data_IF_945616784161
#
_entry.id   IF_945616784161
#
_cell.length_a   1.000
_cell.length_b   1.000
_cell.length_c   1.000
_cell.angle_alpha   90.00
_cell.angle_beta   90.00
_cell.angle_gamma   90.00
#
_symmetry.space_group_name_H-M   'P 1'
#
loop_
_entity.id
_entity.type
_entity.pdbx_description
1 polymer ?
#
# COMPACT_ATOMS: atom_id res chain seq x y z
N UNK A 1 -28.08 -6.92 -18.53
CA UNK A 1 -26.65 -6.75 -18.05
C UNK A 1 -25.53 -6.22 -19.54
N UNK A 2 -25.02 -5.41 -19.32
CA UNK A 2 -23.82 -5.47 -20.56
C UNK A 2 -23.19 -6.78 -20.80
N UNK A 3 -22.64 -6.71 -22.22
CA UNK A 3 -21.40 -7.84 -22.19
C UNK A 3 -19.86 -7.49 -20.97
N UNK A 4 -19.56 -6.29 -20.40
CA UNK A 4 -19.00 -6.18 -19.44
C UNK A 4 -19.11 -6.47 -18.13
N UNK A 5 -20.54 -6.32 -17.49
CA UNK A 5 -21.54 -6.37 -16.64
C UNK A 5 -21.16 -8.25 -16.39
N UNK A 6 -21.25 -8.68 -17.68
CA UNK A 6 -21.28 -10.33 -17.86
C UNK A 6 -20.04 -11.09 -17.39
N UNK A 7 -19.29 -10.38 -18.19
CA UNK A 7 -17.66 -10.81 -18.33
C UNK A 7 -17.17 -9.80 -16.28
N UNK A 8 -17.85 -9.22 -15.88
CA UNK A 8 -17.96 -8.84 -14.37
C UNK A 8 -18.00 -9.97 -13.41
N UNK A 9 -18.91 -10.46 -13.55
CA UNK A 9 -19.82 -11.24 -12.91
C UNK A 9 -19.02 -13.16 -13.11
N UNK A 10 -19.00 -13.17 -14.42
CA UNK A 10 -17.73 -14.45 -14.47
C UNK A 10 -16.35 -14.04 -13.99
N UNK A 11 -15.74 -13.16 -13.80
CA UNK A 11 -14.54 -12.89 -13.08
C UNK A 11 -14.89 -12.86 -11.37
N UNK A 12 -15.72 -12.39 -10.81
CA UNK A 12 -16.11 -12.56 -9.31
C UNK A 12 -16.30 -14.24 -9.13
N UNK A 13 -16.61 -14.57 -10.66
CA UNK A 13 -17.21 -16.33 -9.84
C UNK A 13 -15.17 -16.95 -9.99
N UNK A 14 -14.53 -16.70 -10.64
CA UNK A 14 -13.28 -17.27 -10.99
C UNK A 14 -12.49 -16.83 -9.40
N UNK A 15 -12.61 -15.58 -8.60
CA UNK A 15 -11.91 -15.18 -8.08
C UNK A 15 -12.35 -15.20 -6.77
N UNK A 16 -13.65 -15.79 -6.48
CA UNK A 16 -14.27 -16.51 -5.37
C UNK A 16 -13.93 -18.20 -5.47
N UNK A 17 -13.77 -18.34 -6.69
CA UNK A 17 -13.20 -19.68 -6.86
C UNK A 17 -11.83 -20.32 -6.02
N UNK A 18 -10.95 -19.30 -6.27
CA UNK A 18 -9.88 -19.45 -6.41
C UNK A 18 -9.87 -18.84 -4.42
N UNK A 19 -10.04 -18.51 -3.96
CA UNK A 19 -10.96 -18.49 -2.67
C UNK A 19 -11.16 -19.61 -1.71
N UNK A 20 -12.09 -20.64 -2.32
CA UNK A 20 -12.39 -22.17 -1.85
C UNK A 20 -11.23 -23.37 -2.57
N UNK A 21 -10.59 -22.91 -3.17
CA UNK A 21 -9.03 -23.91 -3.33
C UNK A 21 -8.02 -24.07 -2.77
N UNK A 22 -7.93 -24.82 -1.58
CA UNK A 22 -6.96 -24.62 -0.49
C UNK A 22 -5.33 -24.90 -0.96
N UNK A 23 -5.55 -25.89 -2.16
CA UNK A 23 -4.83 -26.33 -2.50
C UNK A 23 -4.09 -25.49 -3.62
N UNK A 24 -4.72 -25.15 -4.07
CA UNK A 24 -4.30 -23.63 -5.19
C UNK A 24 -3.82 -22.55 -3.96
N UNK A 25 -4.47 -22.05 -3.51
CA UNK A 25 -3.44 -21.01 -2.38
C UNK A 25 -2.32 -21.40 -1.24
N UNK A 26 -2.37 -23.09 -1.25
CA UNK A 26 -1.01 -23.57 -0.58
C UNK A 26 -0.34 -23.88 -1.43
N UNK A 27 -0.02 -24.30 -2.55
CA UNK A 27 0.85 -24.06 -3.71
C UNK A 27 1.26 -22.70 -3.95
N UNK A 28 0.79 -21.70 -4.04
CA UNK A 28 0.98 -19.88 -4.04
C UNK A 28 1.86 -19.27 -2.61
N UNK A 29 1.17 -20.28 -1.45
CA UNK A 29 2.14 -19.57 0.02
C UNK A 29 3.33 -20.50 -0.15
N UNK A 30 3.60 -21.65 -0.85
CA UNK A 30 4.79 -22.61 -0.92
C UNK A 30 5.72 -21.71 -1.76
N UNK A 31 5.11 -21.24 -2.95
CA UNK A 31 5.58 -20.28 -3.87
C UNK A 31 6.48 -18.94 -3.18
N UNK A 32 5.72 -18.28 -2.31
CA UNK A 32 5.86 -16.93 -2.07
C UNK A 32 7.21 -17.48 -1.07
N UNK A 33 7.14 -18.44 -0.16
CA UNK A 33 8.03 -18.93 0.88
C UNK A 33 9.58 -19.15 0.01
N UNK A 34 9.36 -20.23 -1.21
CA UNK A 34 10.85 -20.11 -1.77
C UNK A 34 11.19 -19.44 -2.40
N UNK A 35 10.30 -18.14 -3.13
CA UNK A 35 10.81 -16.81 -4.01
C UNK A 35 12.08 -16.22 -3.06
N UNK A 36 11.51 -15.91 -1.71
CA UNK A 36 12.44 -15.22 -0.40
C UNK A 36 14.02 -16.05 -0.69
N UNK A 37 14.34 -16.88 -0.88
CA UNK A 37 15.82 -17.54 -1.16
C UNK A 37 16.39 -17.36 -2.73
N UNK A 38 15.55 -16.60 -3.54
CA UNK A 38 16.32 -16.06 -4.82
C UNK A 38 15.92 -14.45 -4.56
N UNK A 39 15.57 -14.00 -3.64
CA UNK A 39 15.37 -12.82 -3.45
C UNK A 39 14.59 -11.82 -4.95
N UNK A 40 13.77 -13.25 -4.84
CA UNK A 40 12.63 -12.43 -6.26
C UNK A 40 12.53 -11.26 -6.34
N UNK A 41 11.44 -10.60 -4.94
CA UNK A 41 10.77 -9.68 -5.53
C UNK A 41 11.90 -8.66 -5.25
N UNK A 42 13.46 -8.30 -5.15
CA UNK A 42 14.36 -7.39 -5.28
C UNK A 42 14.61 -7.05 -7.18
N UNK A 43 14.35 -8.03 -7.75
CA UNK A 43 14.76 -8.02 -9.13
C UNK A 43 13.68 -7.36 -9.99
N UNK A 44 12.85 -6.21 -9.60
CA UNK A 44 12.12 -5.21 -10.04
C UNK A 44 12.90 -4.09 -10.37
N UNK A 45 11.91 -3.51 -11.47
CA UNK A 45 12.06 -2.02 -11.32
C UNK A 45 10.51 -1.20 -12.19
N UNK A 46 10.17 -0.36 -11.56
CA UNK A 46 8.67 0.66 -11.57
C UNK A 46 9.36 1.65 -12.43
N UNK A 47 9.65 2.01 -14.21
CA UNK A 47 9.70 3.14 -14.71
C UNK A 47 11.60 3.36 -14.48
N UNK A 48 12.34 2.88 -14.21
CA UNK A 48 13.64 2.91 -14.56
C UNK A 48 13.99 2.75 -12.46
N UNK A 49 13.16 2.81 -11.74
CA UNK A 49 13.70 2.55 -10.38
C UNK A 49 13.03 1.60 -10.16
N UNK A 50 14.26 0.54 -8.89
CA UNK A 50 13.96 -0.41 -8.18
C UNK A 50 13.05 -0.48 -7.04
N UNK A 51 11.75 -1.59 -7.71
CA UNK A 51 10.59 -1.51 -6.67
C UNK A 51 11.16 -2.89 -6.30
N UNK A 52 10.87 -3.16 -4.71
CA UNK A 52 11.29 -4.27 -4.09
C UNK A 52 9.99 -4.44 -3.37
N UNK A 53 9.16 -4.95 -4.13
CA UNK A 53 8.05 -5.62 -3.79
C UNK A 53 7.23 -7.21 -5.00
N UNK A 54 6.68 -7.74 -4.51
CA UNK A 54 5.81 -9.07 -5.29
C UNK A 54 4.64 -8.19 -6.61
N UNK A 55 4.78 -8.41 -7.86
CA UNK A 55 4.85 -8.20 -8.91
C UNK A 55 3.67 -7.97 -8.90
N UNK A 56 2.60 -9.09 -8.30
CA UNK A 56 1.32 -9.35 -8.42
C UNK A 56 1.11 -8.21 -7.29
N UNK A 57 1.21 -7.86 -6.29
CA UNK A 57 1.06 -6.66 -5.24
C UNK A 57 0.95 -5.49 -6.12
N UNK A 58 2.25 -5.46 -6.91
CA UNK A 58 2.36 -3.61 -7.45
C UNK A 58 1.64 -3.62 -8.65
N UNK A 59 0.68 -4.80 -9.26
CA UNK A 59 -0.12 -4.56 -9.87
C UNK A 59 -1.45 -4.91 -9.31
N UNK A 60 -1.86 -5.08 -7.90
CA UNK A 60 -3.01 -4.59 -6.98
C UNK A 60 -3.44 -2.92 -6.82
N UNK A 61 -1.55 -2.87 -6.55
CA UNK A 61 -1.33 -1.36 -6.36
C UNK A 61 -1.93 -0.56 -6.73
N UNK A 62 -1.46 -0.61 -8.70
CA UNK A 62 -1.75 -0.04 -9.76
C UNK A 62 -3.61 0.01 -9.88
N UNK A 63 -4.53 -0.91 -9.92
CA UNK A 63 -5.68 -0.87 -9.62
C UNK A 63 -6.44 -0.46 -8.39
N UNK A 64 -5.73 -0.37 -6.84
CA UNK A 64 -6.20 0.11 -6.18
C UNK A 64 -6.53 1.51 -6.14
N UNK A 65 -5.24 2.24 -6.87
CA UNK A 65 -4.79 3.76 -6.85
C UNK A 65 -5.90 3.81 -8.52
N UNK A 66 -5.87 3.35 -9.52
CA UNK A 66 -7.05 3.30 -10.60
C UNK A 66 -8.36 3.94 -9.82
N UNK A 67 -8.78 2.69 -8.98
CA UNK A 67 -10.05 2.90 -8.22
C UNK A 67 -10.81 3.71 -7.98
N UNK A 68 -9.66 3.95 -6.50
CA UNK A 68 -9.56 5.00 -5.72
C UNK A 68 -9.65 6.19 -6.36
N UNK A 69 -8.89 6.85 -7.06
CA UNK A 69 -8.19 8.04 -7.41
C UNK A 69 -7.78 8.65 -6.74
N UNK A 70 -6.92 8.25 -5.60
CA UNK A 70 -6.53 9.35 -4.25
C UNK A 70 -5.79 10.74 -5.01
N UNK A 71 -5.98 11.83 -4.23
CA UNK A 71 -5.01 12.67 -4.36
C UNK A 71 -4.02 12.96 -3.70
N UNK A 72 -3.73 12.10 -2.12
CA UNK A 72 -2.35 11.74 -1.55
C UNK A 72 -2.56 10.41 -1.53
N UNK A 73 -1.20 9.96 -1.98
CA UNK A 73 -0.85 8.76 -1.43
C UNK A 73 0.28 9.02 0.05
N UNK A 74 0.05 8.29 1.08
CA UNK A 74 1.11 8.73 1.98
C UNK A 74 2.03 7.23 2.03
N UNK A 75 3.17 7.06 2.17
CA UNK A 75 4.02 5.69 1.96
C UNK A 75 5.33 5.63 3.29
N UNK A 76 5.08 5.03 4.05
CA UNK A 76 6.51 4.51 5.17
C UNK A 76 7.35 3.46 4.68
N UNK A 77 9.01 3.49 4.50
CA UNK A 77 9.41 2.66 3.52
C UNK A 77 9.80 3.45 2.17
N UNK A 78 10.84 4.05 1.87
CA UNK A 78 10.82 4.15 0.87
C UNK A 78 12.32 3.53 0.07
N UNK A 79 13.03 2.85 0.50
CA UNK A 79 13.93 1.91 0.45
C UNK A 79 14.94 2.58 -0.98
N UNK A 80 14.78 2.02 -2.17
CA UNK A 80 14.93 2.74 -3.92
C UNK A 80 14.53 3.76 -4.20
N UNK A 81 12.62 3.53 -3.81
CA UNK A 81 11.64 5.27 -4.62
C UNK A 81 11.06 4.44 -4.87
N UNK A 82 11.17 3.32 -6.12
CA UNK A 82 10.13 2.35 -6.78
C UNK A 82 8.86 2.64 -6.68
N UNK A 83 8.35 2.49 -5.54
CA UNK A 83 6.88 2.63 -4.85
C UNK A 83 6.56 3.74 -4.97
N UNK A 84 7.19 4.76 -4.61
CA UNK A 84 6.82 5.81 -4.81
C UNK A 84 6.94 6.58 -6.52
N UNK A 85 7.47 6.03 -7.23
CA UNK A 85 7.35 6.58 -8.66
C UNK A 85 6.13 5.77 -8.83
N UNK A 86 5.78 4.13 -8.77
CA UNK A 86 4.44 3.95 -9.18
C UNK A 86 3.36 4.26 -9.01
N UNK A 87 3.14 4.79 -7.51
CA UNK A 87 2.01 5.83 -6.87
C UNK A 87 2.10 6.97 -7.94
N UNK A 88 3.28 7.67 -8.25
CA UNK A 88 3.64 8.97 -8.62
C UNK A 88 2.83 9.34 -10.03
N UNK A 89 3.18 7.80 -11.60
CA UNK A 89 3.09 7.56 -12.13
C UNK A 89 1.49 7.13 -12.92
N UNK A 90 0.87 6.27 -11.27
CA UNK A 90 -0.47 6.17 -11.29
C UNK A 90 -1.11 7.72 -11.24
N UNK A 91 -0.98 8.29 -10.51
CA UNK A 91 -1.71 9.94 -10.10
C UNK A 91 -1.25 10.82 -11.45
N UNK A 92 -0.33 10.90 -12.03
CA UNK A 92 -0.22 11.31 -13.37
C UNK A 92 -1.09 11.07 -14.27
N UNK A 93 -1.37 9.62 -14.41
CA UNK A 93 -2.18 9.17 -15.66
C UNK A 93 -3.70 9.44 -15.41
N UNK A 94 -4.11 9.21 -14.32
CA UNK A 94 -5.59 9.72 -13.36
C UNK A 94 -5.79 11.23 -13.81
N UNK A 95 -4.74 11.97 -13.84
CA UNK A 95 -4.62 13.53 -14.13
C UNK A 95 -4.49 13.93 -15.74
N UNK A 96 -3.92 13.02 -16.47
CA UNK A 96 -4.37 12.58 -17.99
C UNK A 96 -5.34 12.48 -18.38
N UNK A 97 -5.83 11.20 -17.69
CA UNK A 97 -7.09 11.18 -18.20
C UNK A 97 -8.37 11.99 -17.99
N UNK A 98 -8.36 12.62 -16.69
CA UNK A 98 -8.99 13.68 -16.50
C UNK A 98 -9.23 14.43 -17.24
N UNK A 99 -8.21 15.20 -17.39
CA UNK A 99 -7.88 16.27 -18.08
C UNK A 99 -8.70 16.38 -19.97
N UNK A 100 -8.23 14.70 -20.20
CA UNK A 100 -8.72 14.16 -21.72
C UNK A 100 -10.06 14.26 -21.91
N UNK A 101 -10.65 14.02 -20.60
CA UNK A 101 -12.30 13.68 -20.55
C UNK A 101 -12.88 14.81 -20.14
N UNK A 102 -12.69 16.22 -19.56
CA UNK A 102 -13.05 17.70 -19.33
C UNK A 102 -12.48 18.56 -20.41
N UNK A 103 -11.95 18.40 -21.18
CA UNK A 103 -10.65 19.29 -22.52
C UNK A 103 -10.13 20.10 -21.63
N UNK A 104 -9.74 19.98 -20.66
CA UNK A 104 -9.32 20.97 -19.42
C UNK A 104 -7.13 20.51 -20.14
N UNK A 105 -6.58 22.18 -19.83
CA UNK A 105 -5.23 21.88 -20.02
C UNK A 105 -4.55 20.91 -19.55
N UNK A 106 -3.70 20.17 -20.01
CA UNK A 106 -2.93 19.75 -18.87
C UNK A 106 -1.34 19.89 -18.55
N UNK A 107 -1.05 21.02 -17.27
CA UNK A 107 0.51 21.14 -17.25
C UNK A 107 1.06 20.25 -16.03
N UNK A 108 1.90 19.10 -16.68
CA UNK A 108 2.36 18.48 -15.93
C UNK A 108 3.14 18.76 -14.44
N UNK A 109 3.51 20.12 -14.36
CA UNK A 109 4.26 20.69 -13.66
C UNK A 109 2.65 21.16 -11.99
N UNK A 110 2.04 21.41 -11.98
CA UNK A 110 1.32 21.93 -11.84
C UNK A 110 -0.40 21.34 -11.25
N UNK A 111 0.04 19.56 -11.27
CA UNK A 111 -0.95 18.88 -10.76
C UNK A 111 -1.29 19.05 -9.12
N UNK A 112 -2.66 18.62 -8.62
CA UNK A 112 -2.58 18.43 -7.59
C UNK A 112 -2.69 17.46 -6.67
N UNK A 113 -2.15 16.29 -7.75
CA UNK A 113 -1.96 14.89 -6.49
C UNK A 113 -0.63 14.46 -6.50
N UNK A 114 -0.32 14.18 -5.17
CA UNK A 114 1.38 14.31 -5.13
C UNK A 114 1.23 12.59 -4.18
N UNK A 115 2.34 12.38 -4.02
CA UNK A 115 2.88 11.06 -3.05
C UNK A 115 4.14 11.58 -2.09
N UNK A 116 3.25 11.69 -0.88
CA UNK A 116 4.57 11.79 0.38
C UNK A 116 5.48 10.62 0.58
N UNK A 117 6.53 10.19 0.97
CA UNK A 117 6.97 9.13 1.29
C UNK A 117 7.96 9.64 2.62
N UNK A 118 7.88 9.01 4.03
CA UNK A 118 8.51 8.80 4.79
C UNK A 118 9.89 7.68 5.12
N UNK A 119 11.17 8.16 5.31
CA UNK A 119 11.86 6.56 5.61
C UNK A 119 12.91 7.10 6.60
N UNK A 120 13.02 6.22 7.75
CA UNK A 120 14.35 7.20 8.54
C UNK A 120 15.49 7.32 8.19
N UNK A 121 16.16 6.39 7.19
CA UNK A 121 17.29 7.06 5.90
C UNK A 121 17.37 6.97 4.73
N UNK A 122 17.15 7.76 4.66
CA UNK A 122 16.46 8.28 2.62
C UNK A 122 18.34 8.74 2.12
N UNK A 123 18.78 6.97 2.27
CA UNK A 123 20.40 6.86 1.52
C UNK A 123 20.53 8.25 0.34
N UNK A 124 21.46 9.29 0.52
CA UNK A 124 21.72 9.55 -0.81
C UNK A 124 21.64 9.83 -2.08
N UNK A 125 22.06 7.96 -2.58
CA UNK A 125 22.07 7.44 -4.06
C UNK A 125 20.61 7.37 -4.44
N UNK A 126 19.81 6.98 -3.53
CA UNK A 126 18.39 6.48 -3.69
C UNK A 126 17.46 8.25 -3.53
N UNK A 127 17.80 9.36 -2.95
CA UNK A 127 17.28 10.34 -2.84
C UNK A 127 17.65 11.04 -4.64
N UNK A 128 19.07 11.09 -4.84
CA UNK A 128 18.59 11.12 -6.10
C UNK A 128 18.80 10.85 -7.35
N UNK A 129 18.46 9.51 -7.59
CA UNK A 129 17.62 8.37 -8.42
C UNK A 129 16.26 9.07 -8.18
N UNK A 130 15.35 9.22 -6.94
CA UNK A 130 14.09 9.98 -6.87
C UNK A 130 13.66 11.17 -7.45
N UNK A 131 14.77 11.74 -7.31
CA UNK A 131 15.20 13.50 -7.52
C UNK A 131 15.19 13.32 -9.20
N UNK A 132 16.18 12.82 -10.03
CA UNK A 132 16.23 12.75 -11.07
C UNK A 132 15.04 12.48 -12.35
N UNK A 133 14.41 11.60 -11.89
CA UNK A 133 12.87 11.05 -11.98
C UNK A 133 11.78 12.26 -12.78
N UNK A 134 11.72 12.52 -13.55
CA UNK A 134 10.59 13.25 -14.53
C UNK A 134 9.20 12.93 -13.53
N UNK A 135 9.21 12.31 -12.21
CA UNK A 135 7.79 12.22 -11.86
C UNK A 135 8.15 12.54 -10.39
N UNK A 136 9.60 13.44 -10.17
CA UNK A 136 9.59 13.56 -9.16
C UNK A 136 8.85 15.00 -8.08
N UNK A 137 8.47 15.44 -8.78
CA UNK A 137 7.49 17.24 -8.74
C UNK A 137 6.43 16.63 -8.11
N UNK A 138 5.93 15.27 -7.99
CA UNK A 138 4.85 14.54 -7.18
C UNK A 138 5.37 13.89 -6.09
N UNK A 139 6.50 13.89 -5.91
CA UNK A 139 6.87 13.15 -5.05
C UNK A 139 7.77 14.16 -3.54
N UNK A 140 6.96 14.22 -2.51
CA UNK A 140 7.67 15.04 -0.91
C UNK A 140 8.43 13.77 -0.36
N UNK A 141 9.89 13.85 -0.15
CA UNK A 141 10.08 13.05 0.87
C UNK A 141 10.81 13.72 2.27
N UNK A 142 9.96 13.11 3.40
CA UNK A 142 10.88 13.22 4.84
C UNK A 142 11.15 12.64 5.22
N UNK A 143 12.43 12.76 5.78
CA UNK A 143 13.92 11.68 6.12
C UNK A 143 13.08 11.74 7.91
N UNK A 144 13.17 10.89 8.60
CA UNK A 144 12.92 10.67 10.09
C UNK A 144 12.03 9.05 10.25
N UNK A 145 11.48 9.06 11.48
CA UNK A 145 10.96 7.86 12.07
C UNK A 145 9.12 8.60 11.28
N UNK A 146 8.42 7.40 10.93
CA UNK A 146 7.14 7.57 10.67
C UNK A 146 6.66 7.45 11.97
N UNK A 147 6.47 7.34 12.72
CA UNK A 147 5.96 7.34 14.40
C UNK A 147 6.57 8.64 15.25
N UNK A 148 7.55 9.77 14.61
CA UNK A 148 8.07 10.77 15.15
C UNK A 148 6.59 11.84 14.91
N UNK A 149 6.23 12.48 16.22
CA UNK A 149 4.81 13.14 16.48
C UNK A 149 4.90 14.68 15.30
N UNK A 150 6.81 14.99 15.33
CA UNK A 150 6.43 16.32 14.23
C UNK A 150 6.46 16.02 12.75
N UNK A 151 6.79 14.41 12.30
CA UNK A 151 6.62 14.13 10.71
C UNK A 151 4.79 13.87 10.72
N UNK A 152 4.40 13.26 11.57
CA UNK A 152 2.80 12.59 11.82
C UNK A 152 2.06 14.34 11.61
N UNK A 153 2.35 15.45 12.25
CA UNK A 153 1.94 16.28 12.24
C UNK A 153 1.68 17.44 11.15
N UNK A 154 3.22 16.73 10.24
CA UNK A 154 3.14 17.24 8.95
C UNK A 154 2.85 16.60 7.88
N UNK A 155 2.90 15.16 7.81
CA UNK A 155 1.94 14.31 7.09
C UNK A 155 0.61 14.90 7.03
N UNK A 156 -0.17 14.70 8.47
CA UNK A 156 -1.71 15.02 8.70
C UNK A 156 -2.22 16.25 8.32
N UNK A 157 -1.01 17.54 8.59
CA UNK A 157 -1.75 18.66 7.43
C UNK A 157 -1.81 18.56 6.12
N UNK A 158 -1.10 18.09 5.73
CA UNK A 158 -1.06 17.77 4.32
C UNK A 158 -2.19 16.94 3.63
N UNK A 159 -2.68 15.88 4.87
CA UNK A 159 -3.81 14.61 4.74
C UNK A 159 -5.26 15.89 4.20
N UNK A 160 -5.06 16.77 5.61
CA UNK A 160 -6.17 17.95 5.63
C UNK A 160 -7.08 18.49 4.39
N UNK A 161 -5.85 18.65 3.91
CA UNK A 161 -5.77 19.30 1.67
C UNK A 161 -6.62 18.67 0.94
N UNK A 162 -5.97 16.86 1.33
CA UNK A 162 -6.25 16.05 0.53
C UNK A 162 -8.18 15.88 0.67
N UNK A 163 -8.93 15.48 -0.51
CA UNK A 163 -10.21 15.09 -0.42
C UNK A 163 -10.45 13.18 -0.58
N UNK A 164 -8.86 12.84 -1.07
CA UNK A 164 -9.02 11.55 -0.99
C UNK A 164 -7.17 10.83 -0.80
N UNK A 165 -7.41 10.24 0.71
CA UNK A 165 -5.84 10.16 1.23
C UNK A 165 -6.01 8.31 0.82
N UNK A 166 -5.17 7.52 0.71
CA UNK A 166 -4.48 6.44 0.58
C UNK A 166 -3.14 6.06 1.13
N UNK A 167 -3.09 5.14 1.95
CA UNK A 167 -1.87 5.04 2.77
C UNK A 167 -1.16 3.48 2.56
N UNK A 168 0.17 3.57 2.35
CA UNK A 168 1.13 2.13 2.33
C UNK A 168 1.82 2.60 3.38
N UNK A 169 2.13 0.88 4.19
CA UNK A 169 2.58 0.73 5.63
C UNK A 169 3.68 0.33 5.16
N UNK A 170 4.93 -0.11 4.91
CA UNK A 170 5.90 -0.98 4.58
C UNK A 170 7.71 -0.24 5.56
N UNK A 171 7.51 0.28 6.74
CA UNK A 171 8.81 0.53 7.53
C UNK A 171 9.56 -0.22 8.43
N UNK A 172 9.22 -0.53 9.18
CA UNK A 172 9.66 -1.34 10.36
C UNK A 172 8.58 -2.77 10.94
N UNK A 173 8.35 -3.71 10.18
CA UNK A 173 7.95 -4.87 10.57
C UNK A 173 7.55 -5.32 12.22
N UNK A 174 8.23 -4.84 13.00
CA UNK A 174 7.84 -5.47 14.15
C UNK A 174 6.08 -4.63 14.66
N UNK A 175 5.35 -6.03 15.52
CA UNK A 175 3.97 -5.40 15.71
C UNK A 175 4.13 -4.18 16.35
N UNK A 176 4.77 -3.82 17.53
CA UNK A 176 4.78 -2.64 18.26
C UNK A 176 4.31 -0.93 17.18
N UNK A 177 5.44 -1.32 16.11
CA UNK A 177 6.11 -0.53 14.88
C UNK A 177 4.49 0.07 14.28
N UNK A 178 4.15 -1.35 13.53
CA UNK A 178 3.56 -1.08 12.85
C UNK A 178 1.85 -0.85 13.01
N UNK A 179 1.62 -1.24 14.10
CA UNK A 179 0.57 -1.04 15.30
C UNK A 179 0.47 0.61 15.58
N UNK A 180 1.89 1.11 15.82
CA UNK A 180 1.92 2.33 16.01
C UNK A 180 1.43 3.49 14.58
N UNK A 181 2.19 2.79 13.63
CA UNK A 181 1.64 3.33 12.36
C UNK A 181 0.30 3.23 12.04
N UNK A 182 -0.20 1.97 11.99
CA UNK A 182 -2.05 1.67 12.10
C UNK A 182 -2.75 3.15 12.56
N UNK A 183 -2.22 3.34 14.02
CA UNK A 183 -2.83 4.00 14.56
C UNK A 183 -2.91 5.81 14.65
N UNK A 184 -1.41 6.03 13.75
CA UNK A 184 -1.22 7.28 13.30
C UNK A 184 -1.73 7.71 12.07
N UNK A 185 -2.23 6.70 11.02
CA UNK A 185 -2.15 7.31 9.55
C UNK A 185 -3.32 6.58 9.38
N UNK A 186 -3.99 5.42 9.75
CA UNK A 186 -5.22 5.18 9.42
C UNK A 186 -6.38 5.58 9.48
N UNK A 187 -6.62 6.82 10.72
CA UNK A 187 -7.49 7.96 11.13
C UNK A 187 -7.23 8.85 9.68
N UNK A 188 -6.36 8.92 8.85
CA UNK A 188 -6.32 10.30 7.87
C UNK A 188 -6.71 9.31 6.46
N UNK A 189 -7.21 8.32 6.42
CA UNK A 189 -7.46 7.16 5.08
C UNK A 189 -9.18 7.37 4.51
N UNK A 190 -9.42 8.27 3.34
CA UNK A 190 -10.54 8.74 3.34
C UNK A 190 -11.66 7.39 2.79
N UNK A 191 -13.10 7.37 3.27
CA UNK A 191 -14.24 6.56 3.17
C UNK A 191 -14.07 5.73 1.78
N UNK A 192 -14.35 4.33 1.69
CA UNK A 192 -13.85 4.07 0.50
C UNK A 192 -12.51 3.47 -0.19
N UNK A 193 -11.47 4.52 0.72
CA UNK A 193 -10.05 4.45 0.14
C UNK A 193 -9.03 2.92 1.08
N UNK A 194 -7.90 2.93 1.10
CA UNK A 194 -7.09 1.64 1.47
C UNK A 194 -6.01 2.09 2.31
N UNK A 195 -5.80 1.87 3.50
CA UNK A 195 -4.95 1.33 3.94
C UNK A 195 -3.95 0.28 3.87
N UNK A 196 -2.82 -0.14 3.03
CA UNK A 196 -2.41 -1.65 2.89
C UNK A 196 -0.91 -1.23 3.84
N UNK A 197 -0.90 -2.85 4.53
CA UNK A 197 -0.22 -2.84 5.37
C UNK A 197 1.05 -4.00 4.50
N UNK A 198 2.24 -3.79 4.36
CA UNK A 198 2.71 -4.95 3.74
C UNK A 198 3.31 -5.88 4.51
N UNK A 199 4.18 -6.93 3.55
CA UNK A 199 4.90 -7.78 4.37
C UNK A 199 4.24 -8.82 5.87
N UNK A 200 2.51 -8.51 5.68
CA UNK A 200 1.99 -9.64 6.49
C UNK A 200 2.35 -10.66 6.82
N UNK A 201 2.64 -11.04 5.28
CA UNK A 201 3.08 -12.84 4.97
C UNK A 201 4.09 -13.15 6.19
N UNK A 202 4.78 -12.56 6.87
CA UNK A 202 5.91 -12.81 7.54
C UNK A 202 4.91 -13.90 8.69
N UNK A 203 3.73 -13.64 9.09
CA UNK A 203 3.60 -14.40 10.10
C UNK A 203 3.31 -16.31 9.33
N UNK A 204 3.15 -16.02 8.15
CA UNK A 204 2.86 -17.28 7.66
C UNK A 204 4.31 -18.36 7.15
N UNK A 205 5.60 -17.37 7.29
CA UNK A 205 6.62 -18.11 6.98
C UNK A 205 7.17 -19.05 8.17
N UNK A 206 8.26 -19.61 8.43
CA UNK A 206 9.00 -20.52 9.05
C UNK A 206 9.66 -20.33 10.22
N UNK A 207 9.79 -20.43 11.19
CA UNK A 207 10.20 -19.40 12.26
C UNK A 207 11.38 -18.96 12.14
N UNK A 208 11.73 -19.71 11.57
CA UNK A 208 13.92 -19.63 11.36
C UNK A 208 14.36 -18.52 9.77
N UNK A 209 13.27 -18.28 9.49
CA UNK A 209 13.34 -18.11 7.99
C UNK A 209 13.14 -15.83 8.35
N UNK A 210 13.65 -15.72 9.45
CA UNK A 210 13.47 -14.35 9.90
C UNK A 210 14.87 -14.09 11.10
N UNK A 211 15.09 -15.50 11.33
CA UNK A 211 15.86 -14.92 12.57
C UNK A 211 17.04 -14.03 12.59
N UNK A 212 17.31 -13.40 11.38
CA UNK A 212 18.68 -12.18 11.85
C UNK A 212 18.01 -11.10 11.54
N UNK A 213 16.63 -10.74 12.11
CA UNK A 213 15.68 -9.69 12.42
C UNK A 213 15.04 -9.62 13.44
N UNK A 214 14.80 -8.48 13.99
CA UNK A 214 14.00 -8.02 15.22
C UNK A 214 12.29 -8.32 14.83
N UNK A 215 11.69 -8.54 14.17
CA UNK A 215 10.65 -9.48 13.76
C UNK A 215 10.08 -10.70 13.29
N UNK A 216 9.07 -11.33 13.33
CA UNK A 216 9.20 -12.75 12.83
C UNK A 216 7.62 -13.39 13.27
N UNK A 217 7.54 -14.59 13.24
CA UNK A 217 6.09 -15.25 13.40
C UNK A 217 5.80 -14.79 14.95
N UNK A 218 4.50 -14.11 15.06
CA UNK A 218 3.60 -13.75 16.33
C UNK A 218 4.25 -11.97 16.88
N UNK A 219 6.00 -12.03 15.94
CA UNK A 219 5.86 -10.17 16.06
C UNK A 219 5.95 -9.38 14.99
N UNK A 220 4.74 -9.40 14.11
CA UNK A 220 5.54 -9.11 12.66
C UNK A 220 3.81 -8.23 12.44
N UNK A 221 3.87 -7.45 11.05
CA UNK A 221 2.36 -6.50 10.32
C UNK A 221 1.21 -7.28 10.73
N UNK A 222 1.02 -8.66 10.18
CA UNK A 222 -0.02 -9.39 10.26
C UNK A 222 -0.59 -8.99 11.58
N UNK A 223 0.50 -9.60 12.57
CA UNK A 223 -0.22 -9.79 14.05
C UNK A 223 -0.70 -8.08 14.53
N UNK A 224 0.00 -7.00 14.22
CA UNK A 224 -0.61 -5.59 14.49
C UNK A 224 -1.70 -5.44 13.96
N UNK A 225 -2.22 -5.87 12.05
CA UNK A 225 -2.98 -5.67 11.51
C UNK A 225 -4.56 -6.15 11.99
N UNK A 226 -4.50 -7.74 12.86
CA UNK A 226 -5.78 -8.10 14.14
C UNK A 226 -5.50 -7.62 14.93
N UNK A 227 -4.57 -7.00 15.81
CA UNK A 227 -4.79 -6.41 16.95
C UNK A 227 -5.49 -4.96 16.21
N UNK A 228 -4.98 -4.41 15.73
CA UNK A 228 -5.94 -2.91 15.28
C UNK A 228 -7.43 -2.92 15.16
N UNK A 229 -7.74 -4.11 14.16
CA UNK A 229 -9.04 -4.64 13.52
C UNK A 229 -9.46 -4.92 15.11
N UNK A 230 -9.82 -5.66 16.36
CA UNK A 230 -10.06 -5.62 17.20
C UNK A 230 -10.18 -4.72 17.93
N UNK A 231 -9.13 -3.70 17.66
CA UNK A 231 -9.68 -2.16 19.17
C UNK A 231 -10.09 -1.86 18.18
N UNK A 232 -10.91 -1.55 17.22
CA UNK A 232 -11.55 -0.92 16.31
C UNK A 232 -12.83 -1.56 16.93
N UNK A 233 -13.11 -2.85 16.44
CA UNK A 233 -14.26 -3.05 17.30
C UNK A 233 -14.80 -3.20 18.46
N UNK A 234 -13.66 -2.99 19.25
CA UNK A 234 -14.32 -3.19 21.04
C UNK A 234 -14.68 -1.71 21.31
N UNK A 235 -13.45 -0.77 20.89
CA UNK A 235 -13.54 1.01 21.28
C UNK A 235 -13.55 1.40 19.72
N UNK A 236 -14.79 1.84 19.51
CA UNK A 236 -14.80 2.85 18.57
C UNK A 236 -14.35 3.83 18.33
N UNK A 237 -13.69 4.24 17.33
CA UNK A 237 -12.92 5.30 16.85
C UNK A 237 -13.19 6.56 15.96
N UNK A 238 -12.71 7.35 15.42
CA UNK A 238 -13.57 8.53 14.34
C UNK A 238 -11.95 8.85 13.74
N UNK A 239 -12.34 8.89 12.20
CA UNK A 239 -11.17 9.48 11.18
C UNK A 239 -11.36 10.98 11.49
N UNK A 240 -9.99 11.19 10.69
CA UNK A 240 -10.31 12.87 11.11
C UNK A 240 -11.01 13.39 10.21
N UNK A 241 -12.05 12.73 9.30
CA UNK A 241 -12.98 13.06 8.65
C UNK A 241 -14.29 13.27 9.75
N UNK A 242 -14.36 13.12 10.83
CA UNK A 242 -15.32 12.74 12.01
C UNK A 242 -15.89 11.93 11.55
N UNK A 243 -16.21 10.57 10.15
CA UNK A 243 -16.80 9.15 10.52
C UNK A 243 -16.29 8.41 11.25
N UNK A 244 -16.64 7.23 11.13
CA UNK A 244 -16.46 6.01 12.33
C UNK A 244 -15.52 5.28 11.35
N UNK A 245 -14.07 5.06 12.05
CA UNK A 245 -12.98 4.65 11.70
C UNK A 245 -12.86 2.43 11.64
N UNK A 246 -13.88 2.70 10.48
CA UNK A 246 -13.84 0.87 10.24
C UNK A 246 -13.46 0.52 9.03
N UNK A 247 -12.59 -0.64 8.73
CA UNK A 247 -12.05 -1.32 7.87
C UNK A 247 -12.43 -2.58 7.67
N UNK A 248 -12.58 -3.00 6.82
CA UNK A 248 -12.36 -5.28 6.38
C UNK A 248 -11.24 -4.85 5.55
N UNK A 249 -10.94 -6.27 5.60
CA UNK A 249 -9.69 -7.30 5.00
C UNK A 249 -10.28 -7.51 3.67
N UNK A 250 -9.85 -6.89 2.54
CA UNK A 250 -10.21 -7.42 1.30
C UNK A 250 -9.67 -8.31 0.85
N UNK A 251 -10.46 -9.12 1.33
CA UNK A 251 -10.04 -10.97 0.70
C UNK A 251 -10.32 -10.99 -1.00
N UNK A 252 -10.84 -10.43 -1.47
CA UNK A 252 -11.26 -10.41 -2.87
C UNK A 252 -10.25 -9.85 -3.46
N UNK A 253 -9.75 -9.34 -3.48
CA UNK A 253 -8.19 -9.18 -3.96
C UNK A 253 -7.33 -9.69 -3.33
N UNK A 254 -6.90 -10.17 -2.18
CA UNK A 254 -6.17 -11.07 -1.96
C UNK A 254 -6.06 -12.48 -2.78
N UNK A 255 -7.20 -12.79 -2.60
CA UNK A 255 -8.07 -14.52 -3.84
C UNK A 255 -7.56 -13.58 -5.13
N UNK A 256 -7.82 -12.68 -5.99
CA UNK A 256 -7.28 -12.28 -7.16
C UNK A 256 -5.79 -12.64 -7.38
N UNK A 257 -5.00 -11.79 -6.11
CA UNK A 257 -3.62 -11.94 -6.67
C UNK A 257 -3.44 -13.10 -6.30
N UNK A 258 -3.61 -14.21 -5.27
CA UNK A 258 -3.44 -15.43 -5.29
C UNK A 258 -2.07 -15.57 -4.62
N UNK A 259 -0.87 -15.14 -5.29
CA UNK A 259 0.00 -14.76 -4.59
C UNK A 259 0.68 -13.11 -4.37
N UNK A 260 0.80 -12.99 -3.06
CA UNK A 260 0.95 -11.82 -2.61
C UNK A 260 1.77 -11.71 -1.36
N UNK A 261 3.04 -10.85 -0.91
CA UNK A 261 3.40 -10.42 0.48
C UNK A 261 2.55 -9.91 1.60
N UNK A 262 1.57 -9.54 1.32
CA UNK A 262 0.32 -8.93 2.13
C UNK A 262 -1.01 -9.53 2.41
N UNK A 263 -1.04 -11.01 2.61
CA UNK A 263 -2.38 -11.63 2.95
C UNK A 263 -2.31 -10.81 4.33
N UNK A 264 -4.07 -10.70 4.31
CA UNK A 264 -4.90 -9.74 4.99
C UNK A 264 -4.44 -8.00 5.39
N UNK A 265 -3.55 -7.60 4.53
CA UNK A 265 -2.76 -6.68 4.47
C UNK A 265 -3.17 -5.17 3.57
N UNK A 266 -4.44 -5.82 3.05
CA UNK A 266 -5.12 -4.88 2.29
C UNK A 266 -6.49 -4.79 2.96
N UNK A 267 -6.75 -3.25 3.57
CA UNK A 267 -7.79 -2.80 4.98
C UNK A 267 -8.15 -1.60 3.78
N UNK A 268 -9.64 -2.25 3.77
CA UNK A 268 -10.83 -1.19 2.74
C UNK A 268 -11.23 -0.41 4.03
N UNK A 269 -11.42 1.07 4.31
CA UNK A 269 -11.68 2.03 4.81
C UNK A 269 -13.88 1.94 4.24
N UNK A 270 -14.37 1.41 5.24
CA UNK A 270 -15.69 1.24 5.12
C UNK A 270 -16.56 2.83 5.26
#
# INVERSE_FOLDING_TARGET
>A
MTPDQTFAKYVAGNIAGIGADRDFLGLSNIWVRECIRHNYAQNFTWLGRPIIQVPQDVYAIQELIWRVKPDLVIETGIAHGGSLILSASMLAMIEYCEAMETGTPLDPRAGARKVIGVDIDIRAHNRAGILAHPLARKIEMIEGSSIDDAIVARIRAAAAQAETVMVFLDSNHTHAHVLSELELYAPMVSQGSYVVVWDTGVEDLPAGMCADRPWGKGDNPKTAVWDYLRRLDNDPRHGEDGGRLRFEIDKVLEHKLAITAAPDGFLRRL
#
